data_IF_197809720122
#
_entry.id   IF_197809720122
#
_cell.length_a   1.000
_cell.length_b   1.000
_cell.length_c   1.000
_cell.angle_alpha   90.00
_cell.angle_beta   90.00
_cell.angle_gamma   90.00
#
_symmetry.space_group_name_H-M   'P 1'
#
loop_
_entity.id
_entity.type
_entity.pdbx_description
1 polymer ?
#
# COMPACT_ATOMS: atom_id res chain seq x y z
N UNK A 1 8.20 4.87 25.31
CA UNK A 1 7.80 6.11 25.27
C UNK A 1 7.04 6.01 23.64
N UNK A 2 5.53 6.32 23.74
CA UNK A 2 4.97 6.21 22.35
C UNK A 2 5.21 7.64 21.61
N UNK A 3 5.26 7.37 20.16
CA UNK A 3 5.47 7.84 19.23
C UNK A 3 4.50 7.83 17.63
N UNK A 4 4.10 8.55 17.22
CA UNK A 4 3.29 8.70 16.06
C UNK A 4 4.01 8.69 14.55
N UNK A 5 3.80 7.88 13.75
CA UNK A 5 4.63 7.82 12.71
C UNK A 5 3.30 8.00 11.50
N UNK A 6 3.65 8.60 10.72
CA UNK A 6 2.77 9.07 9.54
C UNK A 6 3.11 8.84 8.28
N UNK A 7 2.68 7.76 7.49
CA UNK A 7 2.66 7.39 6.57
C UNK A 7 1.90 8.52 5.04
N UNK A 8 2.81 8.82 4.12
CA UNK A 8 2.14 10.15 3.12
C UNK A 8 2.00 9.08 2.08
N UNK A 9 1.56 8.38 1.74
CA UNK A 9 1.53 8.43 -0.01
C UNK A 9 0.81 9.22 -1.03
N UNK A 10 1.19 8.56 -2.08
CA UNK A 10 0.32 9.00 -3.17
C UNK A 10 -1.03 9.77 -3.26
N UNK A 11 -2.08 8.55 -2.65
CA UNK A 11 -3.61 8.64 -2.59
C UNK A 11 -3.64 8.53 -1.02
N UNK A 12 -3.29 8.90 -0.14
CA UNK A 12 -3.67 8.58 1.25
C UNK A 12 -2.58 9.14 2.36
N UNK A 13 -3.26 9.57 3.71
CA UNK A 13 -2.40 9.56 4.63
C UNK A 13 -2.74 8.54 5.58
N UNK A 14 -2.16 8.26 6.38
CA UNK A 14 -2.20 7.21 7.25
C UNK A 14 -1.16 7.68 8.85
N UNK A 15 -2.07 8.00 9.97
CA UNK A 15 -1.47 7.99 11.23
C UNK A 15 -1.06 6.64 12.29
N UNK A 16 -0.18 5.91 12.45
CA UNK A 16 -0.10 5.11 13.26
C UNK A 16 0.52 5.63 15.18
N UNK A 17 -0.15 4.86 15.94
CA UNK A 17 0.23 5.62 16.88
C UNK A 17 1.06 4.16 17.55
N UNK A 18 2.50 4.38 18.22
CA UNK A 18 3.24 3.29 18.13
C UNK A 18 3.22 3.00 19.63
N UNK A 19 2.79 2.40 20.56
CA UNK A 19 3.05 2.40 22.41
C UNK A 19 4.17 1.45 22.62
N UNK A 20 4.26 1.44 24.30
CA UNK A 20 5.61 1.88 24.49
C UNK A 20 6.30 -0.09 24.72
N UNK A 21 5.02 -0.81 24.43
CA UNK A 21 5.08 -2.05 23.81
C UNK A 21 5.38 -2.87 22.50
N UNK A 22 5.95 -1.54 21.62
CA UNK A 22 5.61 -1.72 20.47
C UNK A 22 4.39 -2.12 19.31
N UNK A 23 3.46 -2.05 19.91
CA UNK A 23 2.01 -2.28 19.37
C UNK A 23 1.90 -1.06 18.37
N UNK A 24 1.15 -1.49 17.12
CA UNK A 24 0.80 0.14 16.28
C UNK A 24 -0.78 -0.16 16.04
N UNK A 25 -1.29 1.00 16.28
CA UNK A 25 -2.55 1.44 16.07
C UNK A 25 -2.79 2.27 14.97
N UNK A 26 -3.42 1.90 13.93
CA UNK A 26 -4.46 3.27 13.04
C UNK A 26 -5.03 3.94 13.39
N UNK A 27 -4.68 5.39 13.93
CA UNK A 27 -5.17 6.05 14.32
C UNK A 27 -5.84 7.01 13.54
N UNK A 28 -5.15 7.05 12.46
CA UNK A 28 -5.71 8.32 11.15
C UNK A 28 -5.80 7.74 9.78
N UNK A 29 -6.63 7.89 8.94
CA UNK A 29 -6.93 7.59 7.69
C UNK A 29 -7.45 8.86 6.81
N UNK A 30 -6.92 9.20 6.06
CA UNK A 30 -7.65 10.11 4.87
C UNK A 30 -7.35 9.94 3.83
N UNK A 31 -7.75 9.59 2.38
CA UNK A 31 -7.51 9.59 1.05
C UNK A 31 -7.14 11.07 0.76
N UNK A 32 -6.01 11.63 -0.01
CA UNK A 32 -5.93 12.45 -0.69
C UNK A 32 -5.37 12.33 -1.71
N UNK A 33 -5.64 12.65 -3.05
CA UNK A 33 -5.12 12.25 -4.35
C UNK A 33 -4.03 13.30 -4.95
N UNK A 34 -3.32 13.25 -4.21
CA UNK A 34 -1.97 13.90 -4.77
C UNK A 34 -1.40 13.40 -5.95
N UNK A 35 -1.34 12.64 -6.91
CA UNK A 35 -0.41 12.66 -7.92
C UNK A 35 -1.99 12.82 -8.67
N UNK A 36 -3.19 12.74 -8.64
CA UNK A 36 -4.34 13.50 -9.74
C UNK A 36 -3.59 14.84 -10.03
N UNK A 37 -3.56 15.91 -8.70
CA UNK A 37 -3.23 16.95 -8.92
C UNK A 37 -1.79 17.34 -9.13
N UNK A 38 -1.13 16.68 -9.33
CA UNK A 38 0.59 17.00 -9.34
C UNK A 38 1.15 17.45 -10.47
N UNK A 39 1.98 18.77 -10.67
CA UNK A 39 2.58 18.63 -12.04
C UNK A 39 4.26 18.87 -11.76
N UNK A 40 4.83 18.73 -12.98
CA UNK A 40 6.14 18.76 -12.53
C UNK A 40 6.70 19.91 -12.06
N UNK A 41 6.30 21.05 -12.54
CA UNK A 41 6.37 22.46 -12.05
C UNK A 41 6.28 23.08 -11.21
N UNK A 42 4.85 22.68 -10.53
CA UNK A 42 4.20 23.20 -9.02
C UNK A 42 4.25 22.43 -8.33
N UNK A 43 4.95 21.00 -8.42
CA UNK A 43 4.35 19.86 -7.57
C UNK A 43 2.97 19.53 -7.15
N UNK A 44 3.12 19.55 -5.64
CA UNK A 44 1.09 19.18 -5.36
C UNK A 44 0.46 20.56 -5.58
N UNK A 45 -0.85 20.35 -5.98
CA UNK A 45 -1.75 21.54 -6.07
C UNK A 45 -1.70 22.16 -4.28
N UNK A 46 -1.67 23.63 -4.20
CA UNK A 46 -2.40 24.23 -2.99
C UNK A 46 -3.62 23.70 -2.39
N UNK A 47 -4.55 23.03 -3.09
CA UNK A 47 -5.42 22.51 -2.21
C UNK A 47 -4.85 21.46 -1.57
N UNK A 48 -4.64 20.60 -1.92
CA UNK A 48 -3.89 19.10 -1.53
C UNK A 48 -2.29 19.46 -0.59
N UNK A 49 -1.71 20.60 -0.38
CA UNK A 49 -1.08 20.71 0.35
C UNK A 49 -1.78 20.95 1.66
N UNK A 50 -2.87 21.99 1.39
CA UNK A 50 -3.50 22.73 2.22
C UNK A 50 -4.32 21.47 3.18
N UNK A 51 -4.61 20.15 2.71
CA UNK A 51 -5.28 19.31 2.96
C UNK A 51 -3.91 18.47 3.86
N UNK A 52 -2.99 18.38 3.70
CA UNK A 52 -1.73 17.24 3.97
C UNK A 52 -1.53 18.59 5.29
N UNK A 53 -1.37 19.40 5.60
CA UNK A 53 -1.16 20.29 6.73
C UNK A 53 -2.53 20.03 7.57
N UNK A 54 -3.38 20.23 7.34
CA UNK A 54 -4.66 20.10 8.13
C UNK A 54 -4.63 18.81 8.80
N UNK A 55 -4.44 17.57 7.90
CA UNK A 55 -4.75 16.19 8.10
C UNK A 55 -3.36 16.06 9.39
N UNK A 56 -2.20 16.39 8.98
CA UNK A 56 -1.31 16.25 10.41
C UNK A 56 -1.51 17.10 11.21
N UNK A 57 -2.23 18.36 11.33
CA UNK A 57 -2.51 18.97 12.30
C UNK A 57 -3.64 18.94 13.08
N UNK A 58 -4.72 17.50 13.07
CA UNK A 58 -5.45 17.06 13.54
C UNK A 58 -4.82 16.24 14.11
N UNK A 59 -3.55 15.24 13.50
CA UNK A 59 -3.26 14.30 14.16
C UNK A 59 -2.39 14.83 15.42
N UNK A 60 -1.69 15.97 15.31
CA UNK A 60 -1.27 16.76 16.52
C UNK A 60 -1.85 17.08 17.35
N UNK A 61 -2.87 17.24 17.04
CA UNK A 61 -3.98 18.15 17.76
C UNK A 61 -4.29 17.09 18.78
N UNK A 62 -4.59 16.00 18.51
CA UNK A 62 -5.27 14.78 19.29
C UNK A 62 -4.06 14.25 20.66
N UNK A 63 -2.72 14.10 19.98
CA UNK A 63 -1.93 13.87 20.83
C UNK A 63 -0.84 14.77 20.84
N UNK A 64 -0.33 16.14 21.59
CA UNK A 64 -0.12 17.17 20.99
C UNK A 64 1.73 16.76 21.59
N UNK A 65 1.75 16.07 23.02
CA UNK A 65 3.22 15.90 23.59
C UNK A 65 3.60 14.66 22.58
N UNK A 66 3.06 13.64 21.93
CA UNK A 66 3.41 12.70 21.57
C UNK A 66 4.58 13.33 19.85
N UNK A 67 5.39 12.82 19.99
CA UNK A 67 6.79 12.80 18.98
C UNK A 67 5.69 12.21 17.58
N UNK A 68 6.11 13.05 16.30
CA UNK A 68 5.49 12.58 15.24
C UNK A 68 6.32 12.58 14.42
N UNK A 69 6.89 11.66 13.54
CA UNK A 69 7.56 10.95 12.68
C UNK A 69 6.71 10.71 11.25
N UNK A 70 7.83 11.89 9.81
CA UNK A 70 6.71 11.48 8.63
C UNK A 70 7.66 10.66 8.00
N UNK A 71 6.86 9.51 7.21
CA UNK A 71 7.03 9.42 6.38
C UNK A 71 6.81 8.86 4.93
N UNK A 72 7.01 10.13 3.67
CA UNK A 72 6.81 10.41 2.71
C UNK A 72 7.08 9.60 1.18
N UNK A 73 6.33 9.29 0.59
CA UNK A 73 6.76 8.42 -0.39
C UNK A 73 6.23 8.86 -2.16
N UNK A 74 6.49 8.00 -2.72
CA UNK A 74 6.10 8.09 -4.74
C UNK A 74 5.85 9.77 -4.84
N UNK A 75 4.78 10.14 -5.18
CA UNK A 75 5.10 11.45 -5.16
C UNK A 75 5.72 12.92 -5.08
N UNK A 76 5.87 12.50 -3.23
CA UNK A 76 6.58 13.35 -2.94
C UNK A 76 8.17 12.91 -3.43
N UNK A 77 8.70 11.99 -3.73
CA UNK A 77 10.34 11.95 -4.17
C UNK A 77 10.22 12.60 -5.83
N UNK A 78 8.95 13.13 -6.56
CA UNK A 78 8.84 13.83 -7.82
C UNK A 78 9.07 15.20 -7.85
N UNK A 79 9.42 16.18 -6.05
CA UNK A 79 9.12 17.44 -6.02
C UNK A 79 10.42 17.92 -6.42
N UNK A 80 10.38 19.08 -7.21
CA UNK A 80 11.67 19.58 -7.40
C UNK A 80 12.61 20.05 -5.82
N UNK A 81 13.59 20.25 -5.89
CA UNK A 81 14.53 20.73 -4.73
C UNK A 81 13.62 21.69 -4.07
N UNK A 82 13.08 22.53 -4.69
CA UNK A 82 12.73 24.09 -4.06
C UNK A 82 11.25 24.18 -3.88
N UNK A 83 10.64 23.06 -3.95
CA UNK A 83 9.16 22.57 -4.33
C UNK A 83 9.18 22.00 -2.09
N UNK A 84 10.01 20.77 -2.55
CA UNK A 84 10.09 19.68 -1.25
C UNK A 84 10.89 20.88 -0.07
N UNK A 85 11.48 21.83 -0.44
CA UNK A 85 12.08 22.49 0.53
C UNK A 85 11.44 23.72 1.24
N UNK A 86 10.31 24.41 0.09
CA UNK A 86 9.13 25.03 0.55
C UNK A 86 7.97 24.37 1.30
N UNK A 87 8.09 22.81 1.42
CA UNK A 87 6.89 22.26 1.61
C UNK A 87 7.18 22.02 3.19
N UNK A 88 8.42 21.48 3.31
CA UNK A 88 9.28 21.00 4.46
C UNK A 88 9.51 22.59 5.84
N UNK A 89 9.53 23.65 4.93
CA UNK A 89 9.91 24.73 5.52
C UNK A 89 8.72 25.04 6.31
N UNK A 90 7.59 25.31 5.34
CA UNK A 90 5.79 25.20 6.09
C UNK A 90 5.35 24.42 6.73
N UNK A 91 6.06 22.96 6.73
CA UNK A 91 5.21 21.84 7.78
C UNK A 91 6.23 22.48 9.22
N UNK A 92 7.25 22.62 9.16
CA UNK A 92 8.27 23.21 10.12
C UNK A 92 7.65 24.43 10.89
N UNK A 93 7.22 25.42 10.14
CA UNK A 93 7.20 26.46 10.47
C UNK A 93 5.80 26.78 11.18
N UNK A 94 4.73 25.60 10.48
CA UNK A 94 3.28 26.09 11.00
C UNK A 94 3.08 24.61 12.40
N UNK A 95 3.70 23.39 12.27
CA UNK A 95 3.03 22.48 12.81
C UNK A 95 4.60 22.00 13.76
N UNK A 96 5.75 22.79 13.52
CA UNK A 96 7.30 22.00 14.37
C UNK A 96 7.78 20.89 14.44
N UNK A 97 6.76 20.12 12.42
CA UNK A 97 7.20 18.79 11.91
C UNK A 97 7.64 18.74 11.13
N UNK A 98 9.09 17.95 11.53
CA UNK A 98 10.01 17.20 9.82
C UNK A 98 9.15 16.62 8.83
N UNK A 99 9.03 17.06 7.86
CA UNK A 99 8.65 16.24 6.65
C UNK A 99 10.04 15.66 6.02
N UNK A 100 9.70 14.33 6.17
CA UNK A 100 11.16 13.46 5.66
C UNK A 100 10.46 12.83 4.63
N UNK A 101 10.88 12.62 3.26
CA UNK A 101 10.76 11.95 1.81
C UNK A 101 11.79 11.03 2.12
N UNK A 102 11.22 9.60 1.95
CA UNK A 102 12.56 8.62 2.17
C UNK A 102 12.48 7.90 0.43
N UNK A 103 13.66 7.31 0.19
CA UNK A 103 14.15 7.12 -1.14
C UNK A 103 13.09 5.79 -1.39
N UNK A 104 13.15 5.47 -2.62
CA UNK A 104 12.61 4.23 -2.96
C UNK A 104 13.50 3.25 -2.33
N UNK A 105 14.53 2.79 -2.50
CA UNK A 105 15.12 1.93 -1.75
C UNK A 105 14.66 1.67 0.02
N UNK A 106 14.50 3.12 0.50
CA UNK A 106 14.10 2.50 2.34
C UNK A 106 12.73 2.23 2.20
N UNK A 107 11.87 2.38 1.22
CA UNK A 107 10.44 1.83 1.44
C UNK A 107 10.30 0.22 1.21
N UNK A 108 10.89 0.01 0.06
CA UNK A 108 10.93 -1.30 -0.44
C UNK A 108 12.30 -2.13 0.83
N UNK A 109 12.44 -1.28 1.27
CA UNK A 109 13.76 -2.40 2.48
C UNK A 109 12.81 -2.35 3.80
N UNK A 110 11.99 -1.42 4.24
CA UNK A 110 11.08 -1.49 5.04
C UNK A 110 10.17 -2.04 4.53
N UNK A 111 9.59 -2.76 3.79
CA UNK A 111 8.24 -3.47 3.53
C UNK A 111 9.27 -4.97 3.50
N UNK A 112 10.10 -5.18 3.24
CA UNK A 112 10.73 -6.53 3.38
C UNK A 112 11.35 -6.65 4.85
N UNK A 113 11.75 -5.85 5.63
CA UNK A 113 11.99 -5.63 6.97
C UNK A 113 10.72 -6.00 7.35
N UNK A 114 9.61 -5.78 7.27
CA UNK A 114 7.85 -5.96 7.66
C UNK A 114 7.52 -7.27 7.68
N UNK A 115 7.85 -8.02 6.38
CA UNK A 115 7.19 -9.33 6.46
C UNK A 115 8.59 -10.23 7.08
N UNK A 116 9.92 -10.10 6.79
CA UNK A 116 11.06 -10.75 7.70
C UNK A 116 11.49 -11.63 6.54
N UNK A 117 12.43 -12.85 7.60
CA UNK A 117 12.34 -14.26 7.07
C UNK A 117 11.49 -15.30 7.35
N UNK A 118 10.32 -15.57 6.03
CA UNK A 118 10.02 -16.79 6.40
C UNK A 118 10.61 -17.92 6.31
N UNK A 119 11.35 -18.80 7.31
CA UNK A 119 11.90 -20.05 7.61
C UNK A 119 11.33 -21.09 6.41
N UNK A 120 9.97 -21.18 6.37
CA UNK A 120 8.55 -22.87 6.41
C UNK A 120 9.12 -22.57 4.51
N UNK A 121 9.62 -21.20 4.19
CA UNK A 121 9.69 -21.12 2.94
C UNK A 121 11.40 -21.19 2.04
N UNK A 122 11.78 -22.31 1.72
CA UNK A 122 12.94 -22.39 1.20
C UNK A 122 13.55 -21.91 0.00
N UNK A 123 12.22 -21.88 -1.29
CA UNK A 123 12.35 -21.07 -2.19
C UNK A 123 12.31 -19.71 -2.47
N UNK A 124 12.99 -18.84 -3.53
CA UNK A 124 12.75 -17.42 -3.43
C UNK A 124 11.05 -17.08 -3.80
N UNK A 125 10.51 -15.98 -2.92
CA UNK A 125 9.31 -15.36 -2.88
C UNK A 125 9.53 -14.23 -3.05
N UNK A 126 8.16 -13.67 -3.57
CA UNK A 126 7.77 -12.45 -4.16
C UNK A 126 7.24 -11.76 -2.79
N UNK A 127 7.77 -10.78 -2.52
CA UNK A 127 7.00 -9.50 -1.65
C UNK A 127 6.41 -8.51 -2.12
N UNK A 128 5.05 -8.53 -2.28
CA UNK A 128 4.63 -7.02 -3.43
C UNK A 128 3.90 -6.50 -2.62
N UNK A 129 3.68 -4.88 -3.22
CA UNK A 129 2.85 -3.71 -2.88
C UNK A 129 2.36 -2.84 -3.77
N UNK A 130 1.23 -2.90 -4.09
CA UNK A 130 0.30 -2.76 -4.91
C UNK A 130 -0.09 -1.42 -4.35
N UNK A 131 0.66 -0.28 -4.54
CA UNK A 131 -0.30 1.13 -4.19
C UNK A 131 -0.71 1.70 -5.41
N UNK A 132 -1.23 2.80 -4.88
CA UNK A 132 -1.47 3.87 -6.06
C UNK A 132 -1.14 4.31 -7.09
N UNK A 133 0.20 4.40 -7.04
CA UNK A 133 0.98 5.04 -7.81
C UNK A 133 2.21 4.40 -8.25
N UNK A 134 2.43 3.20 -7.47
CA UNK A 134 3.44 2.57 -7.69
C UNK A 134 3.30 0.96 -7.04
N UNK A 135 4.17 -0.03 -7.63
CA UNK A 135 3.92 -1.19 -7.57
C UNK A 135 5.80 -1.34 -6.91
N UNK A 136 5.70 -2.13 -5.50
CA UNK A 136 7.02 -2.43 -5.17
C UNK A 136 6.82 -4.17 -5.16
N UNK A 137 8.24 -4.59 -6.02
CA UNK A 137 8.16 -5.78 -6.01
C UNK A 137 9.86 -6.12 -5.49
N UNK A 138 9.84 -7.02 -4.52
CA UNK A 138 11.07 -7.66 -3.91
C UNK A 138 11.31 -9.42 -3.77
N UNK A 139 12.16 -9.65 -4.07
CA UNK A 139 12.70 -11.37 -4.55
C UNK A 139 13.34 -11.63 -3.35
N UNK A 140 13.01 -12.26 -2.33
CA UNK A 140 13.56 -12.56 -1.35
C UNK A 140 14.10 -14.53 -1.17
N UNK A 141 15.14 -15.08 -0.65
CA UNK A 141 15.64 -16.15 -0.82
C UNK A 141 16.64 -16.09 0.58
N UNK A 142 16.05 -17.14 1.27
CA UNK A 142 16.82 -17.22 2.68
C UNK A 142 16.89 -16.33 3.56
N UNK A 143 16.47 -15.16 3.46
CA UNK A 143 16.31 -13.57 4.77
C UNK A 143 17.09 -12.88 3.56
N UNK A 144 17.20 -13.37 2.19
CA UNK A 144 17.85 -12.23 1.54
C UNK A 144 17.40 -11.82 0.33
N UNK A 145 17.41 -10.38 0.36
CA UNK A 145 16.99 -9.82 -0.64
C UNK A 145 17.82 -10.07 -1.77
N UNK A 146 17.12 -10.74 -2.85
CA UNK A 146 18.09 -10.71 -4.32
C UNK A 146 17.77 -10.14 -5.35
N UNK A 147 16.33 -9.61 -5.29
CA UNK A 147 15.47 -8.74 -6.51
C UNK A 147 15.21 -7.71 -5.68
N UNK A 148 14.74 -6.29 -6.17
CA UNK A 148 14.25 -5.36 -5.82
C UNK A 148 14.00 -4.49 -6.76
N UNK A 149 12.78 -4.12 -7.39
CA UNK A 149 12.59 -3.33 -8.21
C UNK A 149 10.70 -2.05 -8.02
N UNK A 150 10.50 -1.56 -8.53
CA UNK A 150 9.46 -0.75 -8.82
C UNK A 150 8.88 -0.36 -9.94
N UNK A 151 7.73 -0.67 -10.06
CA UNK A 151 6.91 -0.20 -11.07
C UNK A 151 6.20 0.74 -11.11
N UNK A 152 5.91 1.77 -11.96
CA UNK A 152 5.32 2.94 -11.40
C UNK A 152 3.54 2.75 -12.45
N UNK A 153 3.49 2.00 -12.35
CA UNK A 153 1.85 1.08 -12.24
C UNK A 153 1.27 1.09 -11.66
N UNK A 154 0.20 1.09 -10.97
CA UNK A 154 -0.37 0.55 -9.99
C UNK A 154 -1.80 0.91 -9.89
N UNK A 155 -2.77 0.60 -8.83
CA UNK A 155 -3.90 0.70 -9.14
C UNK A 155 -4.55 2.22 -9.45
N UNK A 156 -4.53 3.33 -9.49
CA UNK A 156 -4.51 4.46 -9.97
C UNK A 156 -4.49 4.49 -11.32
N UNK A 157 -3.80 3.37 -11.65
CA UNK A 157 -3.75 4.08 -13.39
C UNK A 157 -5.15 3.45 -14.31
N UNK A 158 -5.39 1.80 -13.12
CA UNK A 158 -6.65 1.43 -13.72
C UNK A 158 -8.02 2.11 -12.87
N UNK A 159 -7.87 2.47 -12.05
CA UNK A 159 -9.21 3.36 -12.02
C UNK A 159 -9.34 5.00 -12.85
N UNK A 160 -8.10 5.42 -13.35
CA UNK A 160 -7.89 6.78 -14.00
C UNK A 160 -8.45 6.28 -15.83
N UNK A 161 -7.61 4.94 -15.70
CA UNK A 161 -8.35 4.27 -17.42
C UNK A 161 -9.53 3.58 -17.20
N UNK A 162 -10.25 3.27 -16.17
CA UNK A 162 -11.45 2.29 -16.18
C UNK A 162 -12.25 3.12 -14.63
N UNK A 163 -12.81 4.19 -14.80
CA UNK A 163 -13.37 4.69 -13.90
C UNK A 163 -14.76 3.56 -13.33
N UNK A 164 -15.05 3.30 -14.30
CA UNK A 164 -16.15 2.12 -14.01
C UNK A 164 -16.02 1.07 -12.98
N UNK A 165 -14.72 0.93 -12.68
CA UNK A 165 -13.93 -0.01 -11.65
C UNK A 165 -14.26 0.38 -10.07
N UNK A 166 -15.02 1.69 -10.18
CA UNK A 166 -15.50 2.33 -8.92
C UNK A 166 -16.81 2.61 -8.84
N UNK A 167 -17.34 2.25 -9.59
CA UNK A 167 -19.47 2.14 -9.30
C UNK A 167 -19.73 1.03 -8.79
N UNK A 168 -20.72 1.54 -8.55
CA UNK A 168 -21.64 0.23 -7.37
C UNK A 168 -21.60 -1.14 -8.08
N UNK A 169 -21.98 -1.25 -9.18
CA UNK A 169 -22.64 -2.07 -10.06
C UNK A 169 -21.59 -2.20 -11.39
N UNK A 170 -20.19 -2.38 -11.43
CA UNK A 170 -19.36 -2.38 -12.44
C UNK A 170 -19.51 -3.39 -13.75
N UNK A 171 -20.37 -2.81 -14.61
CA UNK A 171 -19.85 -3.55 -15.91
C UNK A 171 -18.01 -3.49 -16.63
N UNK A 172 -17.61 -4.73 -16.28
CA UNK A 172 -16.23 -4.29 -16.38
C UNK A 172 -15.70 -5.40 -17.50
N UNK A 173 -15.28 -5.31 -18.88
CA UNK A 173 -14.49 -5.79 -19.77
C UNK A 173 -13.29 -6.14 -19.14
N UNK A 174 -12.90 -6.93 -18.35
CA UNK A 174 -12.01 -7.56 -17.52
C UNK A 174 -10.57 -7.58 -18.55
N UNK A 175 -10.98 -8.51 -20.01
CA UNK A 175 -10.02 -8.55 -20.83
C UNK A 175 -9.36 -7.07 -21.26
N UNK A 176 -9.84 -6.56 -21.31
CA UNK A 176 -9.57 -5.19 -22.13
C UNK A 176 -8.84 -4.23 -20.76
N UNK A 177 -9.08 -4.25 -19.05
CA UNK A 177 -8.63 -4.05 -18.49
C UNK A 177 -6.95 -4.93 -18.29
N UNK A 178 -6.77 -6.44 -18.25
CA UNK A 178 -5.95 -6.95 -18.68
C UNK A 178 -5.03 -6.67 -19.63
N UNK A 179 -5.23 -6.49 -20.78
CA UNK A 179 -4.99 -6.03 -22.32
C UNK A 179 -3.83 -3.92 -21.79
N UNK A 180 -5.11 -3.61 -20.63
CA UNK A 180 -4.11 -2.34 -20.85
C UNK A 180 -3.17 -2.59 -19.32
N UNK A 181 -3.42 -3.48 -18.41
CA UNK A 181 -2.07 -3.58 -17.14
C UNK A 181 -1.23 -4.17 -18.52
N UNK A 182 -1.10 -5.21 -19.13
CA UNK A 182 -0.01 -5.60 -19.81
C UNK A 182 1.10 -4.63 -20.76
N UNK A 183 0.52 -4.07 -21.50
CA UNK A 183 0.55 -2.44 -22.19
C UNK A 183 1.46 -1.41 -21.27
N UNK A 184 0.54 -1.52 -20.03
CA UNK A 184 1.94 -0.58 -19.55
C UNK A 184 2.48 -0.86 -18.43
N UNK A 185 2.16 -1.92 -18.08
CA UNK A 185 3.11 -2.49 -16.94
C UNK A 185 3.97 -3.39 -16.91
N UNK A 186 5.71 -2.70 -17.04
CA UNK A 186 6.78 -3.34 -18.12
C UNK A 186 7.43 -4.03 -17.07
N UNK A 187 8.20 -3.44 -15.77
CA UNK A 187 9.31 -4.44 -15.13
C UNK A 187 8.20 -5.37 -14.07
N UNK A 188 9.43 -6.40 -14.16
CA UNK A 188 9.34 -7.74 -13.42
C UNK A 188 10.21 -8.50 -12.72
N UNK A 189 10.40 -9.07 -11.92
CA UNK A 189 11.41 -9.75 -11.25
C UNK A 189 12.12 -10.54 -12.53
N UNK A 190 13.26 -11.01 -12.57
CA UNK A 190 13.73 -12.09 -13.43
C UNK A 190 13.49 -13.81 -12.76
N UNK A 191 13.54 -13.38 -11.67
CA UNK A 191 13.35 -14.85 -10.33
C UNK A 191 11.94 -15.03 -10.47
N UNK A 192 11.18 -16.49 -11.24
CA UNK A 192 9.96 -17.02 -10.76
C UNK A 192 9.88 -17.57 -9.34
N UNK A 193 8.44 -16.73 -9.05
CA UNK A 193 8.54 -17.44 -7.47
C UNK A 193 7.01 -17.95 -7.22
N UNK A 194 7.08 -19.16 -6.57
CA UNK A 194 5.89 -20.24 -6.33
C UNK A 194 5.23 -19.65 -5.48
N UNK A 195 5.59 -18.49 -4.54
CA UNK A 195 4.96 -18.02 -3.36
C UNK A 195 5.11 -16.72 -3.53
N UNK A 196 4.08 -16.05 -3.12
CA UNK A 196 3.60 -14.32 -3.32
C UNK A 196 3.16 -13.98 -2.40
N UNK A 197 3.39 -12.54 -1.37
CA UNK A 197 3.20 -12.20 -0.34
C UNK A 197 2.74 -10.68 -0.48
N UNK A 198 1.59 -10.34 -0.39
CA UNK A 198 1.02 -9.08 -0.65
C UNK A 198 0.51 -8.22 0.63
N UNK A 199 1.15 -7.55 0.54
CA UNK A 199 1.28 -6.47 1.78
C UNK A 199 0.45 -5.51 1.53
N UNK A 200 -0.40 -5.18 2.64
CA UNK A 200 -1.63 -4.14 2.42
C UNK A 200 -2.49 -4.83 1.87
N UNK A 201 -2.82 -5.81 2.20
CA UNK A 201 -3.67 -6.91 1.16
C UNK A 201 -5.27 -7.63 1.94
N UNK A 202 -4.63 -7.58 3.01
CA UNK A 202 -5.61 -8.83 3.96
C UNK A 202 -7.24 -8.23 3.68
N UNK A 203 -7.31 -6.55 3.89
CA UNK A 203 -8.89 -6.48 3.50
C UNK A 203 -9.46 -6.76 2.60
N UNK A 204 -8.50 -6.61 1.13
CA UNK A 204 -9.51 -7.34 0.22
C UNK A 204 -9.27 -8.65 0.11
N UNK A 205 -8.41 -9.31 0.69
CA UNK A 205 -8.81 -11.01 1.18
C UNK A 205 -9.92 -11.67 1.82
N UNK A 206 -9.76 -10.36 2.79
CA UNK A 206 -11.22 -10.69 3.85
C UNK A 206 -12.71 -10.50 3.13
N UNK A 207 -13.03 -9.49 2.51
CA UNK A 207 -13.73 -9.12 1.88
C UNK A 207 -14.19 -10.12 0.68
N UNK A 208 -13.27 -10.53 0.23
CA UNK A 208 -13.39 -11.57 -1.55
C UNK A 208 -13.59 -12.90 -1.10
N UNK A 209 -13.33 -13.03 0.22
CA UNK A 209 -13.68 -14.57 0.89
C UNK A 209 -14.32 -14.45 1.90
N UNK A 210 -14.98 -13.98 2.51
CA UNK A 210 -15.99 -13.89 3.66
C UNK A 210 -15.49 -14.11 4.91
N UNK A 211 -14.23 -14.73 4.89
CA UNK A 211 -13.45 -15.55 5.95
C UNK A 211 -12.61 -13.97 6.81
N UNK A 212 -13.09 -13.99 8.02
CA UNK A 212 -11.99 -13.20 8.72
C UNK A 212 -10.59 -13.99 8.33
N UNK A 213 -9.93 -13.14 8.14
CA UNK A 213 -8.32 -13.78 8.25
C UNK A 213 -8.12 -12.81 9.31
N UNK A 214 -7.04 -13.53 10.32
CA UNK A 214 -6.36 -12.72 11.34
C UNK A 214 -4.64 -12.46 10.66
N UNK A 215 -5.01 -10.85 10.69
CA UNK A 215 -3.92 -10.60 9.82
C UNK A 215 -2.56 -10.67 10.61
N UNK A 216 -2.62 -10.67 11.98
CA UNK A 216 -1.49 -10.86 12.92
C UNK A 216 -0.56 -12.29 12.83
N UNK A 217 -1.69 -13.35 12.66
CA UNK A 217 -1.45 -14.84 12.53
C UNK A 217 0.17 -14.76 11.84
N UNK A 218 0.05 -14.03 10.42
CA UNK A 218 1.32 -14.26 9.35
C UNK A 218 2.57 -14.23 10.05
N UNK A 219 2.73 -13.39 10.55
CA UNK A 219 4.03 -13.18 11.69
C UNK A 219 4.43 -13.62 12.73
N UNK A 220 2.92 -14.18 13.79
CA UNK A 220 3.34 -14.70 14.73
C UNK A 220 4.15 -15.77 14.82
N UNK A 221 5.24 -15.79 15.18
CA UNK A 221 6.42 -16.76 15.41
C UNK A 221 5.87 -18.74 15.15
N UNK A 222 4.90 -18.64 15.20
CA UNK A 222 4.44 -20.20 15.28
C UNK A 222 2.96 -21.00 14.58
N UNK A 223 2.38 -20.05 14.11
CA UNK A 223 1.38 -20.52 12.97
C UNK A 223 1.30 -20.07 11.52
N UNK A 224 1.41 -21.63 10.88
CA UNK A 224 1.36 -21.62 9.31
C UNK A 224 0.25 -20.54 9.06
N UNK A 225 0.92 -19.57 7.95
CA UNK A 225 0.02 -18.13 7.48
C UNK A 225 -0.84 -18.65 6.60
N UNK A 226 -2.09 -17.98 6.79
CA UNK A 226 -2.92 -18.62 5.81
C UNK A 226 -2.73 -17.83 4.20
N UNK A 227 -3.31 -18.67 3.80
CA UNK A 227 -2.86 -18.48 2.02
C UNK A 227 -4.05 -18.93 1.66
N UNK A 228 -3.80 -18.49 0.21
CA UNK A 228 -4.84 -19.00 -1.21
C UNK A 228 -3.97 -19.74 -2.37
N UNK A 229 -4.66 -20.40 -2.31
CA UNK A 229 -3.72 -20.98 -4.30
C UNK A 229 -4.50 -19.85 -5.25
N UNK A 230 -3.43 -19.82 -6.07
CA UNK A 230 -3.72 -18.86 -6.99
C UNK A 230 -5.21 -18.94 -7.66
N UNK A 231 -5.88 -20.13 -7.84
CA UNK A 231 -7.08 -20.35 -8.57
C UNK A 231 -7.99 -20.31 -7.79
N UNK A 232 -7.87 -20.47 -6.35
CA UNK A 232 -9.24 -19.73 -5.51
C UNK A 232 -8.96 -18.33 -5.34
N UNK A 233 -7.64 -17.79 -5.55
CA UNK A 233 -7.43 -16.11 -5.92
C UNK A 233 -8.67 -15.48 -6.78
N UNK A 234 -8.41 -16.75 -8.08
CA UNK A 234 -8.96 -16.14 -9.35
C UNK A 234 -10.31 -16.06 -9.29
N UNK A 235 -10.52 -16.92 -8.52
CA UNK A 235 -12.53 -17.58 -8.31
C UNK A 235 -12.73 -16.25 -7.46
N UNK A 236 -12.48 -16.04 -6.52
CA UNK A 236 -12.93 -14.75 -5.50
C UNK A 236 -12.79 -13.71 -5.88
N UNK A 237 -12.14 -13.34 -6.67
CA UNK A 237 -11.21 -12.38 -7.56
C UNK A 237 -12.50 -12.16 -8.67
N UNK A 238 -13.19 -13.06 -9.34
CA UNK A 238 -14.43 -12.98 -10.18
C UNK A 238 -15.25 -12.45 -9.79
N UNK A 239 -15.82 -13.23 -8.12
CA UNK A 239 -16.96 -12.96 -7.37
C UNK A 239 -16.62 -11.28 -7.17
N UNK A 240 -15.60 -10.92 -6.67
CA UNK A 240 -15.39 -9.45 -6.37
C UNK A 240 -16.12 -8.29 -7.36
N UNK A 241 -15.22 -8.84 -8.42
CA UNK A 241 -15.28 -8.47 -9.74
C UNK A 241 -16.99 -7.97 -10.22
N UNK A 242 -17.92 -9.42 -9.78
CA UNK A 242 -19.03 -9.45 -10.83
C UNK A 242 -20.28 -9.41 -10.05
N UNK A 243 -20.21 -9.43 -8.57
CA UNK A 243 -21.09 -9.70 -7.31
C UNK A 243 -21.25 -8.76 -6.44
N UNK A 244 -20.21 -8.20 -6.09
CA UNK A 244 -19.77 -7.74 -5.06
C UNK A 244 -20.06 -6.19 -4.97
N UNK A 245 -21.19 -5.56 -4.26
CA UNK A 245 -21.17 -3.90 -4.23
C UNK A 245 -20.29 -3.19 -3.40
N UNK A 246 -19.90 -2.22 -4.58
CA UNK A 246 -19.01 -0.96 -3.94
C UNK A 246 -19.79 -0.37 -3.11
N UNK A 247 -20.78 0.03 -2.97
CA UNK A 247 -21.79 0.33 -1.70
C UNK A 247 -21.48 -0.44 -0.57
N UNK A 248 -21.91 -1.63 -0.74
CA UNK A 248 -21.60 -2.55 0.53
C UNK A 248 -20.08 -2.66 1.42
N UNK A 249 -19.39 -2.61 0.28
CA UNK A 249 -17.79 -2.58 0.91
C UNK A 249 -17.39 -1.27 1.24
N UNK A 250 -17.85 -0.03 0.75
CA UNK A 250 -17.71 1.63 1.37
C UNK A 250 -18.62 1.44 3.01
N UNK A 251 -19.88 0.67 2.98
CA UNK A 251 -20.38 0.62 4.27
C UNK A 251 -19.91 0.15 5.78
N UNK A 252 -18.90 -1.43 4.88
CA UNK A 252 -18.48 -2.40 5.79
C UNK A 252 -16.86 -1.67 6.07
N UNK A 253 -16.29 -0.83 5.69
CA UNK A 253 -15.19 0.29 5.54
C UNK A 253 -15.34 1.17 6.21
N UNK A 254 -16.05 1.86 7.19
CA UNK A 254 -16.43 3.06 7.09
C UNK A 254 -15.32 4.07 7.81
N UNK A 255 -14.03 3.65 8.13
CA UNK A 255 -13.26 4.91 8.14
C UNK A 255 -12.74 5.94 7.33
N UNK A 256 -12.71 5.23 5.86
CA UNK A 256 -11.96 5.96 4.70
C UNK A 256 -12.79 5.23 3.85
N UNK A 257 -14.60 5.24 3.79
CA UNK A 257 -15.04 4.18 2.61
C UNK A 257 -14.58 5.06 0.95
N UNK A 258 -14.12 5.93 0.67
CA UNK A 258 -13.13 6.33 -0.74
C UNK A 258 -12.23 5.11 -1.07
N UNK A 259 -11.51 4.47 0.39
CA UNK A 259 -10.75 3.83 -0.04
C UNK A 259 -10.81 2.22 -0.48
N UNK A 260 -11.93 2.18 -0.68
CA UNK A 260 -12.99 1.02 -1.41
C UNK A 260 -12.74 1.27 -3.03
N UNK A 261 -13.16 2.38 -3.47
CA UNK A 261 -12.40 2.93 -5.03
C UNK A 261 -11.38 2.41 -6.17
N UNK A 262 -10.13 2.06 -4.99
CA UNK A 262 -9.34 1.47 -5.79
C UNK A 262 -9.37 -0.24 -5.33
N UNK A 263 -10.66 -0.78 -4.84
CA UNK A 263 -10.15 -2.43 -4.59
C UNK A 263 -10.20 -3.33 -5.65
N UNK A 264 -11.19 -3.09 -6.74
CA UNK A 264 -11.11 -3.27 -7.78
C UNK A 264 -10.04 -3.83 -8.71
N UNK A 265 -9.21 -2.26 -9.14
CA UNK A 265 -7.82 -2.55 -9.57
C UNK A 265 -6.82 -2.95 -9.27
N UNK A 266 -7.01 -3.09 -7.61
CA UNK A 266 -5.78 -3.73 -6.86
C UNK A 266 -5.94 -4.80 -7.32
N UNK A 267 -6.82 -5.35 -7.60
CA UNK A 267 -7.08 -7.07 -6.95
C UNK A 267 -6.68 -7.76 -8.69
N UNK A 268 -6.71 -6.59 -9.83
CA UNK A 268 -7.02 -6.70 -11.28
C UNK A 268 -5.56 -6.71 -11.30
N UNK A 269 -4.36 -5.71 -10.79
CA UNK A 269 -3.34 -6.00 -10.98
C UNK A 269 -2.42 -6.98 -9.76
N UNK A 270 -2.87 -7.31 -8.85
CA UNK A 270 -2.42 -8.19 -8.43
C UNK A 270 -2.58 -9.94 -8.96
N UNK A 271 -4.27 -9.58 -9.62
CA UNK A 271 -4.16 -11.12 -10.35
C UNK A 271 -3.06 -11.23 -11.60
N UNK A 272 -2.51 -10.26 -12.37
CA UNK A 272 -2.19 -9.72 -13.53
C UNK A 272 -0.46 -10.22 -13.19
N UNK A 273 0.16 -10.01 -11.58
CA UNK A 273 1.31 -9.65 -11.41
C UNK A 273 1.33 -11.59 -10.76
N UNK A 274 1.02 -11.93 -10.44
CA UNK A 274 0.62 -13.74 -9.78
C UNK A 274 0.81 -14.54 -10.95
N UNK A 275 0.01 -14.18 -12.29
CA UNK A 275 0.28 -14.37 -13.19
C UNK A 275 1.60 -14.43 -13.86
N UNK A 276 2.15 -13.26 -13.89
CA UNK A 276 3.26 -13.17 -14.75
C UNK A 276 4.63 -13.75 -14.02
N UNK A 277 4.50 -13.75 -12.35
CA UNK A 277 5.83 -14.67 -11.54
C UNK A 277 5.49 -15.71 -11.68
N UNK A 278 4.22 -16.61 -12.08
CA UNK A 278 4.16 -17.57 -11.89
C UNK A 278 3.87 -18.19 -10.76
N UNK A 279 3.31 -17.89 -9.91
CA UNK A 279 2.74 -18.07 -8.83
C UNK A 279 1.71 -18.95 -8.25
N UNK A 280 1.97 -19.88 -7.57
CA UNK A 280 0.77 -20.98 -7.01
C UNK A 280 0.20 -20.87 -6.07
N UNK A 281 1.05 -20.17 -4.89
CA UNK A 281 0.02 -19.66 -3.85
C UNK A 281 0.48 -17.76 -3.48
N UNK A 282 -0.64 -17.54 -2.89
CA UNK A 282 -0.72 -16.60 -2.67
C UNK A 282 -1.13 -15.94 -1.38
N UNK A 283 0.33 -15.17 -0.56
CA UNK A 283 -0.06 -14.81 1.01
C UNK A 283 -0.67 -13.34 1.22
N UNK A 284 -2.39 -13.43 1.65
CA UNK A 284 -2.41 -11.78 1.88
C UNK A 284 -2.10 -11.63 3.33
N UNK A 285 -1.17 -10.20 3.47
CA UNK A 285 -0.96 -9.82 4.13
C UNK A 285 -1.62 -8.09 4.63
N UNK A 286 -1.50 -7.80 5.81
CA UNK A 286 -1.72 -6.58 5.95
C UNK A 286 -0.72 -5.80 6.77
N UNK A 287 0.32 -6.19 6.74
CA UNK A 287 2.23 -5.75 6.89
C UNK A 287 2.15 -4.72 6.12
N UNK A 288 2.87 -3.85 6.52
CA UNK A 288 2.77 -2.53 5.35
C UNK A 288 4.64 -1.98 6.08
N UNK A 289 5.17 -0.72 5.48
CA UNK A 289 6.04 -0.18 5.86
C UNK A 289 6.39 0.37 6.88
N UNK A 290 4.88 0.30 7.63
CA UNK A 290 5.26 1.12 9.03
C UNK A 290 5.68 0.10 10.12
N UNK A 291 5.50 -1.46 9.92
CA UNK A 291 5.74 -2.57 10.70
C UNK A 291 7.40 -2.93 9.99
N UNK A 292 7.59 -2.58 9.21
CA UNK A 292 9.62 -2.71 9.14
C UNK A 292 10.34 -1.54 9.73
N UNK A 293 9.33 -0.42 9.54
CA UNK A 293 9.88 1.08 10.17
C UNK A 293 10.52 0.48 11.73
N UNK A 294 9.24 -0.10 12.72
CA UNK A 294 9.24 -0.15 13.80
C UNK A 294 9.90 -1.72 14.02
N UNK A 295 10.10 -2.51 13.04
CA UNK A 295 11.12 -3.60 13.46
C UNK A 295 12.43 -3.09 12.85
N UNK A 296 12.96 -1.98 12.43
CA UNK A 296 14.43 -1.03 12.43
C UNK A 296 14.48 -0.60 13.69
N UNK A 297 13.59 0.01 14.42
CA UNK A 297 14.01 0.90 15.64
C UNK A 297 14.50 -0.23 16.94
N UNK A 298 14.65 -1.49 16.63
CA UNK A 298 15.54 -2.28 18.20
C UNK A 298 16.58 -2.44 17.61
#
# INVERSE_FOLDING_TARGET
MEKIIIDIGSGNIKGYLINENEEIENIFLRSIMFKKNFSKENGISEGDKKELIKAIKEIKDEKPETPIYTYATSVFRMLSTENLHNLQKEMQEKLGIQFNVISQKEEEEYIAKAVGNIEEIEAPYLICCVGGSSTEMIVVKNGEIIEQLTEEFATGDVLRKFPQTAEDKADIDINSVYNYIENNFKKFPKTKCKYAIFTGFQLMCNLVTKNKMNANTFFTKKEIPYYLTVEEFYKNNENLLKNVSLKDLKEQYSKDPNFMNGIRGASLVTAFILNKIGAKIYFPSDLNMIDGIVNNLK
#
